data_IF_257876184043
#
_entry.id   IF_257876184043
#
_cell.length_a   1.000
_cell.length_b   1.000
_cell.length_c   1.000
_cell.angle_alpha   90.00
_cell.angle_beta   90.00
_cell.angle_gamma   90.00
#
_symmetry.space_group_name_H-M   'P 1'
#
loop_
_entity.id
_entity.type
_entity.pdbx_description
1 polymer ?
#
# COMPACT_ATOMS: atom_id res chain seq x y z
N UNK A 1 -12.42 1.48 24.28
CA UNK A 1 -14.13 0.55 23.54
C UNK A 1 -12.95 1.03 22.09
N UNK A 2 -12.61 0.17 20.94
CA UNK A 2 -11.83 -1.09 21.63
C UNK A 2 -10.42 -1.20 20.47
N UNK A 3 -9.46 -1.01 20.86
CA UNK A 3 -7.99 -1.08 20.17
C UNK A 3 -7.72 -2.49 20.05
N UNK A 4 -8.77 -3.54 19.87
CA UNK A 4 -8.03 -4.77 20.22
C UNK A 4 -7.82 -5.77 18.95
N UNK A 5 -8.22 -4.91 17.51
CA UNK A 5 -8.40 -5.73 16.14
C UNK A 5 -7.85 -5.64 15.59
N UNK A 6 -6.35 -4.68 15.87
CA UNK A 6 -5.71 -4.15 15.05
C UNK A 6 -3.95 -5.01 15.18
N UNK A 7 -4.10 -5.91 16.48
CA UNK A 7 -2.71 -6.12 17.02
C UNK A 7 -2.00 -7.26 16.03
N UNK A 8 -2.42 -7.92 14.70
CA UNK A 8 -1.30 -8.53 14.71
C UNK A 8 -0.48 -8.01 12.76
N UNK A 9 -0.57 -6.80 12.58
CA UNK A 9 0.34 -5.86 11.81
C UNK A 9 1.44 -6.16 11.42
N UNK A 10 2.37 -6.79 12.00
CA UNK A 10 3.57 -7.24 12.12
C UNK A 10 4.11 -6.51 13.27
N UNK A 11 5.68 -6.14 12.78
CA UNK A 11 6.53 -5.15 13.54
C UNK A 11 5.74 -3.53 13.42
N UNK A 12 5.65 -2.76 14.24
CA UNK A 12 6.03 -1.37 14.73
C UNK A 12 7.14 -0.66 13.57
N UNK A 13 7.08 -0.15 12.78
CA UNK A 13 7.90 1.15 12.26
C UNK A 13 8.62 2.33 13.25
N UNK A 14 9.77 2.21 13.67
CA UNK A 14 10.20 3.24 14.47
C UNK A 14 10.22 4.65 13.93
N UNK A 15 9.85 5.42 14.52
CA UNK A 15 10.19 6.76 13.53
C UNK A 15 9.33 7.34 13.56
N UNK A 16 8.13 6.13 12.63
CA UNK A 16 6.48 6.34 12.27
C UNK A 16 5.36 6.11 13.16
N UNK A 17 4.81 7.30 13.12
CA UNK A 17 3.99 7.12 14.14
C UNK A 17 2.10 6.60 13.80
N UNK A 18 1.83 5.41 13.89
CA UNK A 18 0.87 4.12 14.01
C UNK A 18 0.93 3.84 12.19
N UNK A 19 2.60 3.09 12.44
CA UNK A 19 2.84 2.72 11.00
C UNK A 19 3.60 1.14 11.07
N UNK A 20 2.72 0.44 10.79
CA UNK A 20 3.28 -1.20 10.67
C UNK A 20 4.09 -1.86 9.14
N UNK A 21 4.35 -2.79 9.50
CA UNK A 21 4.65 -3.46 8.47
C UNK A 21 4.80 -4.92 8.82
N UNK A 22 3.79 -5.56 7.53
CA UNK A 22 3.89 -7.04 7.53
C UNK A 22 4.92 -7.52 6.63
N UNK A 23 5.80 -8.01 7.27
CA UNK A 23 6.97 -8.70 6.00
C UNK A 23 6.60 -9.67 5.14
N UNK A 24 6.81 -9.45 3.98
CA UNK A 24 6.79 -10.17 2.54
C UNK A 24 7.44 -12.16 3.30
N UNK A 25 6.80 -12.60 2.66
CA UNK A 25 7.29 -13.91 2.93
C UNK A 25 7.32 -14.53 1.95
N UNK A 26 8.49 -15.05 1.01
CA UNK A 26 8.69 -15.77 0.03
C UNK A 26 8.93 -14.97 -0.89
N UNK A 27 8.00 -15.24 -2.21
CA UNK A 27 8.09 -14.13 -3.61
C UNK A 27 7.31 -12.67 -2.87
N UNK A 28 6.39 -12.65 -2.22
CA UNK A 28 5.63 -11.60 -1.51
C UNK A 28 6.37 -10.38 -1.18
N UNK A 29 5.22 -8.88 -1.78
CA UNK A 29 6.72 -7.98 -0.86
C UNK A 29 5.97 -7.61 0.59
N UNK A 30 6.88 -6.50 1.24
CA UNK A 30 6.57 -5.64 1.96
C UNK A 30 4.98 -5.03 2.15
N UNK A 31 3.65 -5.31 3.05
CA UNK A 31 2.98 -4.40 2.87
C UNK A 31 2.87 -3.49 4.32
N UNK A 32 3.00 -2.00 4.05
CA UNK A 32 3.02 -1.29 5.39
C UNK A 32 1.69 -0.83 5.49
N UNK A 33 1.63 -0.74 6.60
CA UNK A 33 -0.14 -0.29 7.23
C UNK A 33 0.27 0.98 8.30
N UNK A 34 -0.61 2.05 7.50
CA UNK A 34 -0.54 3.34 7.90
C UNK A 34 -1.71 3.46 8.85
N UNK A 35 -1.96 4.12 10.02
CA UNK A 35 -2.95 4.44 10.73
C UNK A 35 -3.65 3.09 11.42
N UNK A 36 -4.74 3.29 12.79
CA UNK A 36 -5.70 2.55 12.93
C UNK A 36 -6.51 2.40 12.47
N UNK A 37 -7.38 3.78 12.26
CA UNK A 37 -8.86 3.55 11.65
C UNK A 37 -8.98 4.85 11.27
N UNK A 38 -9.62 5.17 9.84
CA UNK A 38 -8.95 4.41 9.01
C UNK A 38 -7.31 4.09 8.74
N UNK A 39 -7.24 3.02 7.95
CA UNK A 39 -6.14 2.44 7.51
C UNK A 39 -5.92 3.03 6.14
N UNK A 40 -4.34 3.20 5.83
CA UNK A 40 -3.60 3.16 4.62
C UNK A 40 -2.87 2.08 4.20
N UNK A 41 -2.87 1.20 3.65
CA UNK A 41 -1.76 0.06 2.59
C UNK A 41 -1.15 0.57 1.91
N UNK A 42 0.12 0.71 2.07
CA UNK A 42 1.16 0.50 1.00
C UNK A 42 1.49 -0.82 0.20
N UNK A 43 1.15 -1.30 -0.83
CA UNK A 43 1.17 -2.42 -1.52
C UNK A 43 0.52 -3.43 -0.68
N UNK A 44 0.09 -4.56 -1.54
CA UNK A 44 -1.13 -5.84 -0.72
C UNK A 44 0.29 -7.09 -0.97
N UNK A 45 0.69 -6.99 -1.07
CA UNK A 45 1.66 -8.14 -1.19
C UNK A 45 0.90 -9.25 -2.13
N UNK A 46 1.23 -10.69 -2.16
CA UNK A 46 0.66 -11.77 -2.54
C UNK A 46 -0.70 -11.97 -2.48
N UNK A 47 -1.39 -11.77 -1.29
CA UNK A 47 -2.29 -11.88 -0.01
C UNK A 47 -2.06 -13.00 0.58
N UNK A 48 -2.96 -12.98 2.15
CA UNK A 48 -3.59 -14.09 2.86
C UNK A 48 -2.77 -12.72 4.20
N UNK A 49 -2.49 -11.57 4.31
CA UNK A 49 -2.98 -9.87 4.97
C UNK A 49 -3.67 -10.05 5.65
N UNK A 50 -4.99 -10.91 5.61
CA UNK A 50 -6.01 -10.23 5.89
C UNK A 50 -6.50 -10.85 7.50
N UNK A 51 -5.85 -11.89 7.45
CA UNK A 51 -5.74 -11.97 9.11
C UNK A 51 -4.89 -11.10 10.05
N UNK A 52 -4.32 -10.38 9.84
CA UNK A 52 -3.38 -9.80 10.40
C UNK A 52 -3.97 -7.94 10.31
N UNK A 53 -4.54 -8.08 9.43
CA UNK A 53 -5.82 -6.63 9.19
C UNK A 53 -6.46 -6.45 10.10
N UNK A 54 -7.24 -7.08 10.27
CA UNK A 54 -8.68 -7.33 11.22
C UNK A 54 -9.81 -7.71 9.96
N UNK A 55 -10.99 -7.33 10.51
CA UNK A 55 -12.72 -7.15 10.29
C UNK A 55 -13.07 -5.84 9.60
N UNK A 56 -12.75 -5.38 11.04
CA UNK A 56 -13.05 -3.81 10.72
C UNK A 56 -12.47 -2.80 10.07
N UNK A 57 -11.94 -2.81 8.77
CA UNK A 57 -11.18 -1.88 8.35
C UNK A 57 -11.66 -0.98 7.10
N UNK A 58 -11.20 0.69 7.37
CA UNK A 58 -11.47 1.26 6.42
C UNK A 58 -10.66 1.54 5.71
N UNK A 59 -10.54 1.61 4.62
CA UNK A 59 -9.03 1.24 3.89
C UNK A 59 -9.02 2.23 2.52
N UNK A 60 -7.54 3.00 2.26
CA UNK A 60 -7.34 3.37 0.76
C UNK A 60 -6.03 2.29 0.47
N UNK A 61 -5.60 2.03 -0.70
CA UNK A 61 -4.31 1.46 -1.25
C UNK A 61 -3.50 2.02 -1.87
N UNK A 62 -2.17 2.56 -1.57
CA UNK A 62 -1.87 3.02 -2.72
C UNK A 62 -0.78 1.96 -3.17
N UNK A 63 -0.81 1.64 -4.41
CA UNK A 63 0.65 0.91 -4.95
C UNK A 63 1.44 1.66 -4.99
N UNK A 64 3.16 1.13 -4.94
CA UNK A 64 4.28 1.58 -5.35
C UNK A 64 4.63 1.80 -6.80
N UNK A 65 3.60 0.42 -7.16
CA UNK A 65 4.00 0.11 -8.51
C UNK A 65 3.02 -0.96 -9.14
N UNK A 66 3.09 -1.31 -10.10
CA UNK A 66 2.58 -2.42 -10.92
C UNK A 66 3.51 -4.00 -11.01
N UNK A 67 3.91 -4.32 -10.12
CA UNK A 67 3.74 -5.85 -9.90
C UNK A 67 2.99 -6.68 -9.17
N UNK A 68 3.06 -7.99 -9.63
CA UNK A 68 2.62 -9.18 -9.00
C UNK A 68 2.54 -8.98 -7.34
N UNK A 69 3.86 -9.13 -7.40
CA UNK A 69 4.40 -9.44 -5.61
C UNK A 69 3.67 -7.96 -4.85
N UNK A 70 3.08 -6.94 -5.23
CA UNK A 70 2.95 -5.84 -4.51
C UNK A 70 1.36 -6.12 -4.69
N UNK A 71 0.92 -6.76 -5.87
CA UNK A 71 -0.50 -6.08 -6.41
C UNK A 71 -2.06 -6.93 -6.24
N UNK A 72 -1.14 -8.34 -6.16
CA UNK A 72 -1.90 -9.42 -6.02
C UNK A 72 -2.96 -9.87 -4.83
N UNK A 73 -2.73 -8.73 -3.66
CA UNK A 73 -3.36 -9.16 -2.57
C UNK A 73 -4.88 -8.36 -2.56
N UNK A 74 -4.92 -7.31 -3.70
CA UNK A 74 -5.93 -6.52 -3.62
C UNK A 74 -7.36 -7.22 -4.07
N UNK A 75 -7.15 -8.44 -4.86
CA UNK A 75 -8.30 -8.99 -5.24
C UNK A 75 -8.60 -10.03 -3.74
N UNK A 76 -8.15 -10.01 -3.06
CA UNK A 76 -8.69 -10.89 -2.00
C UNK A 76 -8.97 -9.81 -0.86
N UNK A 77 -8.36 -8.34 -0.91
CA UNK A 77 -8.72 -7.63 -0.23
C UNK A 77 -10.27 -6.92 -0.38
N UNK A 78 -10.59 -7.32 -1.78
CA UNK A 78 -12.23 -6.53 -2.43
C UNK A 78 -12.95 -7.72 -2.02
N UNK A 79 -12.72 -9.02 -1.40
CA UNK A 79 -14.15 -9.84 -1.19
C UNK A 79 -14.56 -9.40 0.29
N UNK A 80 -14.22 -8.25 1.30
CA UNK A 80 -14.39 -8.11 2.38
C UNK A 80 -14.48 -6.72 2.61
N UNK A 81 -14.06 -5.61 1.47
CA UNK A 81 -13.51 -4.07 1.79
C UNK A 81 -13.79 -3.48 -0.08
N UNK A 82 -13.81 -2.15 -0.19
CA UNK A 82 -13.94 -1.70 -1.27
C UNK A 82 -13.21 -0.02 -1.12
N UNK A 83 -11.87 -0.42 -0.92
CA UNK A 83 -10.76 1.19 -1.01
C UNK A 83 -11.22 1.66 -2.04
N UNK A 84 -10.32 2.92 -1.93
CA UNK A 84 -10.17 3.64 -2.79
C UNK A 84 -7.96 3.66 -2.93
N UNK A 85 -8.03 3.09 -4.82
CA UNK A 85 -7.01 2.82 -5.18
C UNK A 85 -5.44 4.38 -5.60
N UNK A 86 -5.12 4.46 -5.18
CA UNK A 86 -4.03 4.93 -5.73
C UNK A 86 -2.97 4.29 -6.07
N UNK A 87 -2.67 4.76 -7.63
CA UNK A 87 -1.55 4.37 -8.47
C UNK A 87 -1.11 5.18 -9.76
N UNK A 88 0.21 5.33 -10.21
CA UNK A 88 0.52 5.91 -10.83
C UNK A 88 0.11 6.03 -12.50
N UNK A 89 0.06 6.70 -13.27
CA UNK A 89 -0.68 6.39 -14.47
C UNK A 89 -0.15 5.84 -15.69
N UNK A 90 1.31 5.73 -15.35
CA UNK A 90 1.87 4.78 -16.57
C UNK A 90 1.71 3.11 -15.83
N UNK A 91 1.34 3.09 -14.61
CA UNK A 91 1.15 1.36 -14.24
C UNK A 91 -0.57 1.34 -13.90
N UNK A 92 -1.10 1.92 -14.39
CA UNK A 92 -2.55 1.95 -14.17
C UNK A 92 -3.54 0.28 -14.95
N UNK A 93 -2.45 0.49 -15.88
CA UNK A 93 -2.70 -0.96 -16.89
C UNK A 93 -2.61 -2.30 -16.14
N UNK A 94 -1.65 -2.19 -15.58
CA UNK A 94 -1.46 -2.92 -15.08
C UNK A 94 -2.88 -3.71 -13.87
N UNK A 95 -3.33 -2.63 -13.39
CA UNK A 95 -4.90 -2.95 -12.45
C UNK A 95 -5.70 -2.43 -13.53
N UNK A 96 -5.89 -2.03 -14.44
CA UNK A 96 -6.99 -2.05 -15.36
C UNK A 96 -7.90 -3.20 -14.94
N UNK A 97 -7.90 -4.23 -14.91
CA UNK A 97 -8.50 -5.32 -15.39
C UNK A 97 -9.46 -5.57 -14.13
N UNK A 98 -8.77 -4.60 -12.84
CA UNK A 98 -9.96 -4.52 -11.38
C UNK A 98 -9.88 -3.07 -11.04
N UNK A 99 -9.95 -2.06 -11.79
CA UNK A 99 -10.17 -0.94 -11.41
C UNK A 99 -11.02 -0.83 -12.14
N UNK A 100 -11.73 -1.20 -13.63
CA UNK A 100 -12.13 -0.82 -14.56
C UNK A 100 -13.64 -1.47 -13.87
N UNK A 101 -13.64 -2.02 -13.15
CA UNK A 101 -14.55 -2.73 -12.53
C UNK A 101 -15.66 -1.34 -11.53
N UNK A 102 -15.62 -0.47 -11.90
CA UNK A 102 -16.08 0.65 -10.79
C UNK A 102 -15.55 0.60 -9.36
N UNK A 103 -14.54 0.17 -9.22
CA UNK A 103 -13.63 0.45 -8.22
C UNK A 103 -12.73 1.94 -8.14
N UNK A 104 -13.35 2.72 -7.01
CA UNK A 104 -12.55 4.00 -6.97
C UNK A 104 -11.28 3.80 -6.98
N UNK A 105 -10.67 5.12 -7.69
CA UNK A 105 -9.27 4.90 -7.60
C UNK A 105 -8.95 6.66 -8.55
N UNK A 106 -7.64 6.83 -7.79
CA UNK A 106 -7.04 7.98 -8.48
C UNK A 106 -5.44 7.85 -9.31
N UNK A 107 -5.61 8.05 -10.52
CA UNK A 107 -3.95 7.99 -10.82
C UNK A 107 -2.98 9.08 -10.34
N UNK A 108 -2.25 8.37 -10.73
CA UNK A 108 -0.63 9.40 -10.03
C UNK A 108 0.71 10.27 -11.06
N UNK A 109 1.00 11.24 -10.88
CA UNK A 109 1.93 11.45 -11.84
C UNK A 109 2.88 11.78 -11.06
N UNK A 110 3.71 12.13 -10.21
CA UNK A 110 4.18 13.00 -8.93
C UNK A 110 4.02 13.66 -8.80
N UNK A 111 4.48 14.40 -7.63
CA UNK A 111 4.33 15.61 -7.08
C UNK A 111 3.24 15.79 -5.98
N UNK A 112 2.42 14.69 -5.76
CA UNK A 112 1.12 15.21 -5.16
C UNK A 112 1.35 14.44 -4.03
N UNK A 113 0.08 15.22 -2.78
CA UNK A 113 0.55 14.56 -1.92
C UNK A 113 -0.65 13.89 -1.19
N UNK A 114 -0.35 13.04 -0.47
CA UNK A 114 -1.67 11.48 -0.12
C UNK A 114 -1.76 11.88 0.89
N UNK A 115 -3.22 12.45 1.55
CA UNK A 115 -3.32 12.61 3.17
C UNK A 115 -3.42 11.21 3.59
N UNK A 116 -2.98 11.10 4.81
CA UNK A 116 -3.66 9.65 5.37
C UNK A 116 -3.12 9.54 7.03
N UNK A 117 -2.92 9.15 7.84
CA UNK A 117 -2.23 9.64 8.88
C UNK A 117 -1.69 10.63 9.02
N UNK A 118 -0.63 10.57 8.37
CA UNK A 118 0.34 11.64 7.99
C UNK A 118 0.49 11.84 6.39
N UNK A 119 0.95 12.72 5.83
CA UNK A 119 0.87 13.34 4.47
C UNK A 119 2.39 12.46 3.92
N UNK A 120 1.95 12.66 2.66
CA UNK A 120 3.04 11.46 1.90
C UNK A 120 2.88 12.33 0.55
N UNK A 121 4.13 12.63 0.41
CA UNK A 121 4.99 13.43 -0.72
C UNK A 121 5.29 11.28 -2.08
N UNK A 122 4.28 11.91 -2.79
CA UNK A 122 4.54 11.03 -4.11
C UNK A 122 5.84 11.52 -5.01
N UNK A 123 6.62 10.80 -4.64
CA UNK A 123 7.75 11.15 -5.77
C UNK A 123 7.54 10.02 -6.99
N UNK A 124 7.50 10.38 -7.60
CA UNK A 124 7.87 9.92 -9.43
C UNK A 124 9.14 9.21 -9.61
N UNK A 125 9.65 7.54 -9.70
CA UNK A 125 10.96 6.87 -9.83
C UNK A 125 11.04 5.71 -10.60
N UNK A 126 10.31 6.43 -12.02
CA UNK A 126 10.47 5.42 -12.55
C UNK A 126 11.43 4.53 -13.15
N UNK A 127 11.28 2.98 -13.19
CA UNK A 127 12.61 2.45 -13.07
C UNK A 127 12.26 0.55 -13.17
N UNK A 128 11.88 0.13 -12.11
CA UNK A 128 10.98 -1.49 -12.02
C UNK A 128 10.25 -1.51 -13.16
N UNK A 129 9.07 -0.08 -13.11
CA UNK A 129 8.17 -0.07 -13.84
C UNK A 129 8.01 1.43 -14.11
N UNK A 130 7.58 1.53 -15.46
CA UNK A 130 7.87 3.10 -15.51
C UNK A 130 6.17 4.20 -14.71
N UNK A 131 5.43 3.28 -14.25
CA UNK A 131 5.36 4.06 -13.09
C UNK A 131 5.47 3.91 -11.49
N UNK A 132 6.26 3.40 -11.68
CA UNK A 132 7.31 3.10 -9.85
C UNK A 132 7.29 4.58 -9.33
N UNK A 133 6.79 4.39 -8.35
CA UNK A 133 6.94 5.61 -6.58
C UNK A 133 7.63 5.60 -5.94
N UNK A 134 8.00 6.62 -5.14
CA UNK A 134 8.35 5.95 -3.81
C UNK A 134 7.31 6.91 -2.79
N UNK A 135 7.05 7.13 -1.58
CA UNK A 135 6.37 7.77 -0.75
C UNK A 135 7.11 8.49 0.66
N UNK A 136 7.36 9.65 0.69
CA UNK A 136 8.00 10.35 1.63
C UNK A 136 7.22 10.98 2.41
N UNK A 137 7.83 10.55 3.49
CA UNK A 137 6.63 11.34 4.79
C UNK A 137 8.37 12.14 5.48
N UNK A 138 8.12 13.65 5.18
CA UNK A 138 8.84 14.96 5.12
C UNK A 138 9.66 14.98 6.37
N UNK A 139 8.47 14.86 7.54
CA UNK A 139 9.24 14.87 9.01
C UNK A 139 9.65 13.99 9.72
N UNK A 140 9.81 12.44 9.25
CA UNK A 140 10.95 12.19 9.72
C UNK A 140 11.70 11.49 9.13
N UNK A 141 11.67 11.80 7.38
CA UNK A 141 12.70 11.78 6.42
C UNK A 141 12.69 10.02 5.99
N UNK A 142 11.78 9.48 5.98
CA UNK A 142 11.33 8.09 5.92
C UNK A 142 10.56 7.63 4.01
N UNK A 143 11.30 7.19 3.72
CA UNK A 143 10.78 6.58 2.10
C UNK A 143 10.68 5.41 2.17
N UNK A 144 9.06 5.11 1.83
CA UNK A 144 8.52 3.69 1.21
C UNK A 144 8.69 3.79 0.05
N UNK A 145 9.79 2.62 -0.88
CA UNK A 145 10.25 2.67 -2.21
C UNK A 145 10.07 0.84 -1.89
N UNK A 146 10.53 0.76 -3.29
CA UNK A 146 10.19 -0.30 -4.17
C UNK A 146 11.13 -1.43 -2.95
N UNK A 147 10.89 -2.47 -2.49
CA UNK A 147 12.11 -3.36 -2.03
C UNK A 147 12.16 -4.44 -3.45
N UNK A 148 13.33 -4.10 -4.39
CA UNK A 148 14.24 -5.52 -5.38
C UNK A 148 14.47 -6.56 -4.34
N UNK A 149 13.48 -7.14 -3.86
CA UNK A 149 13.41 -8.47 -3.29
C UNK A 149 13.45 -9.82 -3.71
N UNK A 150 13.56 -9.59 -5.10
CA UNK A 150 13.17 -10.55 -6.22
C UNK A 150 14.48 -10.04 -7.15
N UNK A 151 15.68 -9.91 -7.10
CA UNK A 151 16.73 -9.99 -8.29
C UNK A 151 17.36 -11.13 -8.22
N UNK A 152 16.87 -12.70 -8.60
CA UNK A 152 17.47 -13.69 -8.97
C UNK A 152 17.86 -14.52 -7.54
#
# INVERSE_FOLDING_TARGET
>A
MDRANILRLGSKVQGLRETWIIPGVGLSSNVYVIGSLPITLIDTGIGGEKDQLGENLRSAVIFTHAHFDHTSGLKELLRYKTPIVYIHEQDYYGLRRVLSKGLKHKKLEGGEIIDTTYPLHVIHTPGHTRGSICLYHKDSGSVFRINLANRF
#
